data_IF_662845235874
#
_entry.id   IF_662845235874
#
_cell.length_a   1.000
_cell.length_b   1.000
_cell.length_c   1.000
_cell.angle_alpha   90.00
_cell.angle_beta   90.00
_cell.angle_gamma   90.00
#
_symmetry.space_group_name_H-M   'P 1'
#
loop_
_entity.id
_entity.type
_entity.pdbx_description
1 polymer ?
#
# COMPACT_ATOMS: atom_id res chain seq x y z
N UNK A 1 -18.16 13.27 15.57
CA UNK A 1 -17.75 12.71 14.61
C UNK A 1 -17.49 11.53 13.85
N UNK A 2 -18.07 10.39 13.83
CA UNK A 2 -17.99 9.24 13.36
C UNK A 2 -16.84 9.06 12.50
N UNK A 3 -16.28 8.99 13.10
CA UNK A 3 -14.89 8.16 11.99
C UNK A 3 -14.97 6.29 11.96
N UNK A 4 -15.76 6.90 10.39
CA UNK A 4 -15.79 5.04 9.94
C UNK A 4 -14.14 4.72 9.54
N UNK A 5 -13.14 3.76 9.84
CA UNK A 5 -12.38 3.58 9.74
C UNK A 5 -12.75 2.20 8.47
N UNK A 6 -12.93 2.24 7.47
CA UNK A 6 -12.94 0.82 6.99
C UNK A 6 -11.59 0.34 7.00
N UNK A 7 -12.03 -1.12 7.45
CA UNK A 7 -10.64 -2.09 7.89
C UNK A 7 -11.03 -2.77 6.86
N UNK A 8 -9.79 -3.01 6.39
CA UNK A 8 -9.20 -3.87 5.28
C UNK A 8 -10.30 -5.66 5.72
N UNK A 9 -10.93 -5.90 3.94
CA UNK A 9 -11.20 -7.51 4.75
C UNK A 9 -10.31 -8.50 5.27
N UNK A 10 -11.06 -9.45 5.89
CA UNK A 10 -9.52 -10.69 5.98
C UNK A 10 -9.99 -11.64 5.13
N UNK A 11 -9.12 -12.30 5.11
CA UNK A 11 -9.25 -13.76 3.67
C UNK A 11 -10.53 -13.82 3.50
N UNK A 12 -11.11 -14.29 4.51
CA UNK A 12 -12.95 -14.61 4.28
C UNK A 12 -13.46 -13.86 3.81
N UNK A 13 -14.22 -12.40 4.29
CA UNK A 13 -14.40 -11.93 3.99
C UNK A 13 -14.23 -11.42 2.24
N UNK A 14 -13.19 -11.67 2.08
CA UNK A 14 -12.37 -10.92 0.60
C UNK A 14 -13.07 -12.17 -0.21
N UNK A 15 -12.45 -13.43 -0.16
CA UNK A 15 -13.33 -14.75 -0.31
C UNK A 15 -14.98 -14.48 -1.09
N UNK A 16 -15.77 -14.05 0.10
CA UNK A 16 -17.07 -14.46 0.42
C UNK A 16 -17.36 -12.80 -0.36
N UNK A 17 -16.88 -11.74 -0.65
CA UNK A 17 -17.31 -10.83 -1.43
C UNK A 17 -17.36 -10.65 -2.85
N UNK A 18 -16.12 -11.65 -3.33
CA UNK A 18 -15.75 -11.39 -4.68
C UNK A 18 -16.75 -12.78 -5.43
N UNK A 19 -16.83 -13.76 -4.16
CA UNK A 19 -18.10 -15.04 -4.93
C UNK A 19 -19.45 -14.36 -5.20
N UNK A 20 -19.82 -13.53 -3.96
CA UNK A 20 -21.22 -13.10 -4.15
C UNK A 20 -21.32 -11.84 -5.40
N UNK A 21 -19.96 -11.50 -5.60
CA UNK A 21 -20.38 -10.27 -6.86
C UNK A 21 -20.64 -11.15 -8.16
N UNK A 22 -19.00 -12.41 -8.20
CA UNK A 22 -19.39 -13.22 -9.34
C UNK A 22 -20.89 -13.56 -9.61
N UNK A 23 -21.71 -14.64 -8.80
CA UNK A 23 -22.77 -14.90 -9.15
C UNK A 23 -24.40 -13.94 -8.79
N UNK A 24 -23.36 -12.52 -8.62
CA UNK A 24 -24.59 -11.67 -9.35
C UNK A 24 -24.34 -11.17 -10.13
N UNK A 25 -22.88 -11.25 -11.02
CA UNK A 25 -22.52 -11.02 -12.31
C UNK A 25 -22.76 -11.67 -13.15
N UNK A 26 -23.33 -13.45 -12.81
CA UNK A 26 -22.99 -14.31 -13.51
C UNK A 26 -21.74 -14.90 -14.11
N UNK A 27 -20.99 -14.24 -13.57
CA UNK A 27 -19.27 -14.74 -14.40
C UNK A 27 -19.23 -15.93 -13.58
N UNK A 28 -18.43 -16.72 -14.23
CA UNK A 28 -17.49 -18.24 -13.83
C UNK A 28 -16.35 -17.85 -13.27
N UNK A 29 -15.99 -17.95 -12.61
CA UNK A 29 -14.26 -17.90 -11.68
C UNK A 29 -14.19 -18.93 -10.87
N UNK A 30 -13.13 -19.92 -10.95
CA UNK A 30 -12.63 -20.81 -9.93
C UNK A 30 -12.51 -20.33 -8.54
N UNK A 31 -12.44 -20.97 -7.79
CA UNK A 31 -12.17 -20.70 -6.33
C UNK A 31 -10.66 -20.30 -5.98
N UNK A 32 -9.78 -20.81 -6.77
CA UNK A 32 -8.17 -20.92 -6.82
C UNK A 32 -7.82 -19.49 -7.32
N UNK A 33 -8.60 -18.80 -8.95
CA UNK A 33 -8.37 -17.57 -9.00
C UNK A 33 -8.83 -16.23 -7.99
N UNK A 34 -9.94 -16.78 -7.27
CA UNK A 34 -10.61 -16.07 -6.69
C UNK A 34 -9.60 -15.56 -5.01
N UNK A 35 -8.94 -16.81 -4.93
CA UNK A 35 -8.05 -16.97 -3.81
C UNK A 35 -6.57 -16.48 -4.20
N UNK A 36 -6.13 -16.37 -5.43
CA UNK A 36 -5.15 -15.72 -5.79
C UNK A 36 -5.03 -14.08 -5.75
N UNK A 37 -6.12 -13.80 -6.66
CA UNK A 37 -6.88 -12.52 -6.49
C UNK A 37 -6.89 -11.59 -5.14
N UNK A 38 -7.32 -12.70 -4.00
CA UNK A 38 -7.40 -12.00 -2.50
C UNK A 38 -5.80 -11.83 -2.15
N UNK A 39 -4.97 -12.53 -2.22
CA UNK A 39 -4.24 -13.04 -1.63
C UNK A 39 -3.23 -11.53 -2.05
N UNK A 40 -2.98 -11.28 -3.38
CA UNK A 40 -2.86 -10.54 -4.42
C UNK A 40 -3.07 -8.93 -3.92
N UNK A 41 -4.64 -8.52 -3.60
CA UNK A 41 -5.15 -7.42 -3.39
C UNK A 41 -4.95 -7.42 -2.04
N UNK A 42 -4.58 -7.98 -0.92
CA UNK A 42 -4.63 -7.80 0.43
C UNK A 42 -5.62 -7.29 1.39
N UNK A 43 -6.32 -7.81 1.17
CA UNK A 43 -8.14 -7.49 1.45
C UNK A 43 -8.56 -6.16 1.13
N UNK A 44 -8.01 -5.32 0.57
CA UNK A 44 -8.52 -4.14 0.47
C UNK A 44 -9.51 -4.14 -0.69
N UNK A 45 -10.65 -3.35 -0.49
CA UNK A 45 -12.02 -3.79 -0.93
C UNK A 45 -12.52 -3.01 -2.04
N UNK A 46 -11.58 -1.72 -2.26
CA UNK A 46 -11.26 -0.95 -3.34
C UNK A 46 -10.51 -1.73 -4.80
N UNK A 47 -9.48 -1.85 -4.28
CA UNK A 47 -8.95 -3.45 -5.34
C UNK A 47 -9.23 -4.73 -5.76
N UNK A 48 -10.29 -4.95 -4.65
CA UNK A 48 -11.13 -6.39 -4.83
C UNK A 48 -12.45 -6.34 -5.85
N UNK A 49 -13.21 -4.87 -5.51
CA UNK A 49 -13.98 -3.88 -6.48
C UNK A 49 -13.58 -3.49 -8.16
N UNK A 50 -12.64 -3.31 -7.97
CA UNK A 50 -11.96 -3.10 -9.25
C UNK A 50 -11.46 -4.29 -9.97
N UNK A 51 -10.78 -5.33 -9.44
CA UNK A 51 -10.98 -7.03 -10.11
C UNK A 51 -11.77 -7.41 -10.65
N UNK A 52 -13.20 -7.45 -9.32
CA UNK A 52 -14.52 -7.93 -10.14
C UNK A 52 -15.25 -7.38 -11.49
N UNK A 53 -14.58 -5.77 -11.54
CA UNK A 53 -15.13 -5.04 -12.89
C UNK A 53 -14.27 -5.48 -13.99
N UNK A 54 -13.44 -5.97 -13.43
CA UNK A 54 -12.03 -5.92 -14.83
C UNK A 54 -12.80 -7.60 -14.82
N UNK A 55 -12.90 -8.34 -14.71
CA UNK A 55 -13.80 -9.79 -14.73
C UNK A 55 -14.66 -9.62 -15.69
N UNK A 56 -15.96 -8.77 -15.91
CA UNK A 56 -16.81 -8.67 -16.68
C UNK A 56 -16.57 -8.84 -18.18
N UNK A 57 -14.65 -7.96 -18.54
CA UNK A 57 -14.51 -8.64 -19.86
C UNK A 57 -13.37 -9.29 -20.04
N UNK A 58 -12.48 -9.38 -18.78
CA UNK A 58 -10.97 -9.71 -19.00
C UNK A 58 -10.83 -10.99 -18.37
N UNK A 59 -9.79 -12.12 -18.85
CA UNK A 59 -9.54 -13.21 -17.84
C UNK A 59 -8.96 -12.69 -16.71
N UNK A 60 -9.14 -13.92 -16.00
CA UNK A 60 -8.07 -13.97 -14.31
C UNK A 60 -7.04 -12.77 -14.73
N UNK A 61 -6.09 -13.13 -14.92
CA UNK A 61 -4.50 -12.63 -15.13
C UNK A 61 -4.46 -11.21 -15.48
N UNK A 62 -5.25 -11.22 -16.52
CA UNK A 62 -5.22 -9.88 -17.46
C UNK A 62 -6.12 -8.78 -16.48
N UNK A 63 -6.92 -9.18 -15.82
CA UNK A 63 -7.88 -8.34 -14.58
C UNK A 63 -6.87 -8.11 -13.41
N UNK A 64 -6.40 -9.35 -13.13
CA UNK A 64 -5.32 -9.12 -11.75
C UNK A 64 -4.04 -8.11 -12.43
N UNK A 65 -3.44 -8.16 -13.35
CA UNK A 65 -2.64 -7.46 -13.80
C UNK A 65 -2.81 -5.91 -14.24
N UNK A 66 -4.37 -5.68 -14.33
CA UNK A 66 -4.47 -4.31 -14.61
C UNK A 66 -4.97 -3.64 -13.09
N UNK A 67 -5.19 -4.34 -12.44
CA UNK A 67 -5.92 -4.08 -10.85
C UNK A 67 -4.32 -3.66 -10.40
N UNK A 68 -3.31 -4.21 -10.61
CA UNK A 68 -1.68 -4.07 -9.93
C UNK A 68 -1.16 -2.56 -10.81
N UNK A 69 -1.66 -2.74 -11.88
CA UNK A 69 -1.20 -1.35 -12.44
C UNK A 69 -1.65 -0.01 -12.17
N UNK A 70 -2.76 -0.48 -12.29
CA UNK A 70 -3.64 0.76 -11.77
C UNK A 70 -3.40 1.57 -10.24
N UNK A 71 -3.42 0.19 -9.44
CA UNK A 71 -3.26 0.65 -7.73
C UNK A 71 -1.49 1.03 -8.01
N UNK A 72 -0.75 0.58 -8.22
CA UNK A 72 0.70 1.30 -8.59
C UNK A 72 0.74 2.37 -8.85
N UNK A 73 -0.21 2.65 -10.15
CA UNK A 73 0.47 4.18 -10.70
C UNK A 73 -0.48 5.05 -9.65
N UNK A 74 -1.37 4.79 -9.20
CA UNK A 74 -2.34 5.92 -7.73
C UNK A 74 -1.90 5.83 -6.46
N UNK A 75 -0.87 4.93 -6.34
CA UNK A 75 -0.28 5.35 -5.15
C UNK A 75 0.94 5.62 -5.12
N UNK A 76 1.75 5.73 -6.29
CA UNK A 76 3.19 6.91 -6.54
C UNK A 76 2.43 7.92 -6.86
N UNK A 77 1.42 8.19 -7.45
CA UNK A 77 0.57 9.68 -7.61
C UNK A 77 1.05 10.20 -6.49
N UNK A 78 0.09 9.64 -5.21
CA UNK A 78 -0.21 10.42 -3.94
C UNK A 78 1.02 10.29 -3.04
N UNK A 79 2.03 9.33 -3.42
CA UNK A 79 3.16 9.33 -2.99
C UNK A 79 4.16 11.04 -3.34
N UNK A 80 4.09 10.93 -4.67
CA UNK A 80 4.84 12.05 -5.44
C UNK A 80 3.92 13.16 -5.00
N UNK A 81 2.55 13.60 -4.71
CA UNK A 81 1.71 14.78 -4.07
C UNK A 81 2.70 14.95 -3.09
N UNK A 82 2.70 13.99 -2.09
CA UNK A 82 3.29 14.96 -0.76
C UNK A 82 4.72 14.76 -0.96
N UNK A 83 5.32 14.51 -1.83
CA UNK A 83 7.34 14.71 -1.97
C UNK A 83 7.16 15.94 -2.79
N UNK A 84 6.06 16.47 -3.74
CA UNK A 84 6.25 17.88 -4.42
C UNK A 84 6.46 18.91 -3.39
N UNK A 85 5.64 19.02 -2.07
CA UNK A 85 5.89 20.14 -1.52
C UNK A 85 6.80 19.90 -0.60
N UNK A 86 7.81 18.87 -0.67
CA UNK A 86 8.77 18.72 0.34
C UNK A 86 9.92 18.46 -0.56
N UNK A 87 10.77 19.38 -1.40
CA UNK A 87 11.78 18.82 -2.81
C UNK A 87 13.28 18.95 -1.82
N UNK A 88 13.63 19.60 -0.21
CA UNK A 88 14.59 19.82 0.22
C UNK A 88 14.53 17.82 1.09
N UNK A 89 13.14 17.46 1.16
CA UNK A 89 13.42 16.59 2.41
C UNK A 89 13.40 14.89 1.42
N UNK A 90 13.01 15.30 -0.05
CA UNK A 90 12.20 14.11 -0.29
C UNK A 90 13.10 13.00 -0.65
N UNK A 91 14.43 13.01 -0.76
CA UNK A 91 15.18 12.07 -0.72
C UNK A 91 14.99 10.85 0.64
N UNK A 92 15.25 12.20 1.80
CA UNK A 92 14.90 11.44 3.64
C UNK A 92 13.78 10.79 3.28
N UNK A 93 12.51 11.01 3.12
CA UNK A 93 11.25 10.65 2.76
C UNK A 93 11.58 9.36 2.17
N UNK A 94 11.92 9.28 0.97
CA UNK A 94 11.52 8.39 -0.15
C UNK A 94 12.53 7.50 0.72
N UNK A 95 13.57 7.15 1.44
CA UNK A 95 14.70 6.12 1.70
C UNK A 95 13.71 6.09 2.93
N UNK A 96 13.08 6.52 4.07
CA UNK A 96 12.21 6.24 5.02
C UNK A 96 10.87 5.29 4.52
N UNK A 97 10.18 5.69 3.34
CA UNK A 97 9.51 4.66 2.63
C UNK A 97 9.78 3.57 2.46
N UNK A 98 10.62 3.64 1.70
CA UNK A 98 11.50 2.16 1.44
C UNK A 98 12.22 1.09 2.23
N UNK A 99 12.61 2.04 3.50
CA UNK A 99 12.78 0.99 4.63
C UNK A 99 11.66 0.45 5.32
N UNK A 100 10.64 1.48 5.20
CA UNK A 100 9.43 0.32 5.66
C UNK A 100 8.63 -0.87 5.19
N UNK A 101 8.82 -0.03 3.96
CA UNK A 101 8.38 -1.01 2.98
C UNK A 101 8.87 -2.71 2.89
N UNK A 102 10.61 -2.59 3.02
CA UNK A 102 11.36 -3.51 2.91
C UNK A 102 11.13 -4.37 4.44
N UNK A 103 10.25 -3.97 5.35
CA UNK A 103 10.33 -4.75 6.66
C UNK A 103 10.64 -4.03 7.83
N UNK A 104 11.53 -2.86 7.86
CA UNK A 104 11.91 -2.09 8.75
C UNK A 104 10.85 -1.48 9.83
N UNK A 105 10.62 -1.55 11.06
CA UNK A 105 9.42 -1.05 11.65
C UNK A 105 9.47 -0.41 13.23
N UNK A 106 10.89 -0.36 13.56
CA UNK A 106 10.87 0.47 14.99
C UNK A 106 11.57 1.84 14.02
N UNK A 107 11.36 2.52 15.30
CA UNK A 107 11.66 3.75 15.23
C UNK A 107 13.66 3.99 14.28
N UNK A 108 13.97 3.16 15.30
CA UNK A 108 15.79 3.05 15.60
C UNK A 108 16.36 2.63 13.99
N UNK A 109 15.18 1.11 13.99
CA UNK A 109 15.74 0.66 12.54
C UNK A 109 15.51 1.19 11.45
N UNK A 110 14.18 1.66 11.40
CA UNK A 110 13.75 2.66 10.20
C UNK A 110 14.95 3.56 9.79
N UNK A 111 15.68 4.36 10.76
CA UNK A 111 16.42 5.58 10.50
C UNK A 111 17.81 5.30 10.57
N UNK A 112 18.10 4.09 11.09
CA UNK A 112 19.42 3.62 10.79
C UNK A 112 19.41 3.00 9.09
N UNK A 113 18.12 1.86 8.57
CA UNK A 113 18.11 1.94 6.70
C UNK A 113 18.30 2.91 6.15
N UNK A 114 17.19 4.02 6.31
CA UNK A 114 17.60 5.41 5.81
C UNK A 114 18.56 6.24 5.69
N UNK A 115 19.33 6.47 6.45
CA UNK A 115 20.23 6.81 6.66
C UNK A 115 21.45 6.73 5.99
N UNK A 116 21.83 5.04 6.24
CA UNK A 116 22.23 4.56 5.48
C UNK A 116 22.44 4.40 4.10
N UNK A 117 21.08 4.26 3.31
CA UNK A 117 20.52 4.60 1.77
C UNK A 117 21.59 6.15 1.72
N UNK A 118 20.80 7.05 2.21
CA UNK A 118 21.87 8.37 2.67
C UNK A 118 22.98 8.70 2.29
N UNK A 119 23.44 8.14 3.12
CA UNK A 119 24.77 8.77 3.10
C UNK A 119 25.16 9.48 4.86
N UNK A 120 24.02 10.13 5.22
CA UNK A 120 23.69 11.01 5.93
C UNK A 120 23.19 11.00 6.80
N UNK A 121 23.00 10.85 7.96
CA UNK A 121 22.31 11.66 9.84
C UNK A 121 21.04 11.95 9.41
N UNK A 122 20.16 12.17 9.59
CA UNK A 122 18.90 12.63 9.86
C UNK A 122 18.82 13.27 11.51
N UNK A 123 18.90 14.48 11.96
CA UNK A 123 18.77 15.03 13.08
C UNK A 123 17.67 14.60 13.88
N UNK A 124 17.39 13.65 15.39
CA UNK A 124 16.33 12.68 15.31
C UNK A 124 14.78 13.56 16.09
N UNK A 125 15.12 15.25 15.96
CA UNK A 125 13.90 16.29 16.07
C UNK A 125 12.79 15.98 14.83
N UNK A 126 13.74 15.88 13.55
CA UNK A 126 13.50 16.27 12.26
C UNK A 126 12.80 14.83 11.74
N UNK A 127 13.46 13.89 12.34
CA UNK A 127 13.09 12.39 12.10
C UNK A 127 12.03 11.65 12.32
N UNK A 128 11.60 12.19 13.46
CA UNK A 128 10.15 11.84 14.11
C UNK A 128 9.01 12.67 13.92
N UNK A 129 9.45 13.98 13.19
CA UNK A 129 8.42 14.94 12.61
C UNK A 129 8.06 14.11 11.20
N UNK A 130 8.96 13.67 10.67
CA UNK A 130 9.14 13.15 9.43
C UNK A 130 8.18 11.96 9.34
N UNK A 131 8.19 11.50 10.24
CA UNK A 131 7.80 9.58 10.69
C UNK A 131 5.92 10.18 10.95
N UNK A 132 5.73 11.24 11.85
CA UNK A 132 4.14 11.74 12.02
C UNK A 132 3.90 12.57 10.68
N UNK A 133 4.52 13.20 9.98
CA UNK A 133 4.07 13.38 8.77
C UNK A 133 3.32 12.50 7.53
N UNK A 134 4.73 11.14 7.46
CA UNK A 134 4.29 10.26 6.86
C UNK A 134 2.92 9.75 7.34
N UNK A 135 2.53 9.61 8.73
CA UNK A 135 1.88 8.70 9.29
C UNK A 135 0.27 9.54 9.29
N UNK A 136 0.31 10.73 9.39
CA UNK A 136 -0.77 11.89 9.08
C UNK A 136 -1.24 11.79 7.57
N UNK A 137 0.02 11.35 6.33
CA UNK A 137 -0.74 11.39 4.92
C UNK A 137 -0.90 10.37 4.95
N UNK A 138 -1.16 9.41 5.81
CA UNK A 138 -1.71 8.16 5.48
C UNK A 138 -0.67 7.08 4.60
N UNK A 139 0.26 7.67 4.58
CA UNK A 139 1.48 7.00 3.21
C UNK A 139 1.88 5.90 4.18
N UNK A 140 2.12 5.69 6.03
CA UNK A 140 2.67 4.75 6.35
C UNK A 140 1.28 4.47 7.81
N UNK A 141 1.46 3.69 8.59
CA UNK A 141 0.46 3.33 9.43
C UNK A 141 1.61 3.36 10.72
N UNK A 142 1.04 3.66 12.00
CA UNK A 142 1.83 3.53 13.82
C UNK A 142 0.72 2.74 14.07
N UNK A 143 1.02 1.66 14.85
CA UNK A 143 0.66 0.52 15.62
C UNK A 143 1.40 0.25 16.80
N UNK A 144 0.75 0.48 18.09
CA UNK A 144 1.70 1.01 19.13
C UNK A 144 3.36 1.86 18.85
N UNK A 145 4.39 1.15 19.22
CA UNK A 145 5.61 1.65 18.59
C UNK A 145 5.98 1.31 17.45
N UNK A 146 5.29 0.54 16.60
CA UNK A 146 5.73 -0.18 15.42
C UNK A 146 4.99 0.86 13.94
N UNK A 147 5.95 0.82 13.02
CA UNK A 147 5.35 1.21 11.93
C UNK A 147 5.37 0.40 10.40
N UNK A 148 4.37 0.45 10.15
CA UNK A 148 4.07 -0.04 8.48
C UNK A 148 3.42 0.17 7.75
N UNK A 149 4.00 -0.33 6.53
CA UNK A 149 3.25 0.20 5.16
C UNK A 149 1.87 -0.90 4.92
N UNK A 150 0.74 -0.20 4.72
CA UNK A 150 -0.71 -0.95 5.40
C UNK A 150 -0.95 -2.39 4.36
N UNK A 151 -0.38 -2.61 2.95
CA UNK A 151 -1.02 -3.39 2.15
C UNK A 151 0.63 -3.45 1.34
N UNK A 152 0.37 -4.84 0.72
CA UNK A 152 1.68 -5.19 -0.49
C UNK A 152 1.94 -4.18 -1.88
N UNK A 153 0.60 -3.62 -2.68
CA UNK A 153 0.45 -2.68 -3.12
C UNK A 153 1.09 -1.72 -3.28
N UNK A 154 1.33 -1.21 -1.97
CA UNK A 154 2.13 0.13 -1.41
C UNK A 154 3.31 0.01 -1.18
N UNK A 155 3.67 -1.36 -0.89
CA UNK A 155 5.01 -1.90 0.11
C UNK A 155 6.07 -2.06 -2.07
N UNK A 156 5.27 -2.39 -2.55
CA UNK A 156 5.52 -2.46 -4.02
C UNK A 156 5.99 -1.18 -4.69
N UNK A 157 4.94 -0.49 -4.64
CA UNK A 157 4.81 0.88 -5.19
C UNK A 157 6.04 2.03 -4.36
N UNK A 158 6.20 1.58 -3.50
CA UNK A 158 7.54 2.10 -2.33
C UNK A 158 8.61 2.36 -2.70
N UNK A 159 8.97 0.81 -2.85
CA UNK A 159 10.59 0.15 -3.63
C UNK A 159 10.58 0.78 -5.27
N UNK A 160 9.16 1.57 -5.82
CA UNK A 160 10.09 2.15 -6.76
C UNK A 160 10.06 3.40 -6.95
N UNK A 161 9.73 4.18 -6.19
CA UNK A 161 10.03 6.05 -6.04
C UNK A 161 11.45 6.40 -5.63
N UNK A 162 11.87 6.92 -6.18
CA UNK A 162 13.01 7.66 -7.00
C UNK A 162 13.52 8.92 -5.78
N UNK A 163 14.59 8.97 -5.12
CA UNK A 163 14.93 10.18 -4.27
C UNK A 163 15.34 11.47 -4.99
#
# INVERSE_FOLDING_TARGET
>A
MWEVKLSYFNRDQSIDFLVKGFEELNIKADIDEVEEAVEELDGIPGWLSLYGYYRIKKQHREALNEVKQTAEAMIISEAENFLKTRPQARARYVEMLKAIASGCDKWSTIKRAAESALGEPIPPKNYTEMLNNLTAAGLIEKRDDRYEVPDKLMKNAYMKLRA
#
